data_IF_418207213996
#
_entry.id   IF_418207213996
#
_cell.length_a   1.000
_cell.length_b   1.000
_cell.length_c   1.000
_cell.angle_alpha   90.00
_cell.angle_beta   90.00
_cell.angle_gamma   90.00
#
_symmetry.space_group_name_H-M   'P 1'
#
loop_
_entity.id
_entity.type
_entity.pdbx_description
1 polymer ?
#
# COMPACT_ATOMS: atom_id res chain seq x y z
N UNK A 1 -21.71 -15.42 8.18
CA UNK A 1 -21.07 -14.62 8.59
C UNK A 1 -20.76 -14.01 7.35
N UNK A 2 -21.06 -12.59 8.03
CA UNK A 2 -20.44 -11.50 6.38
C UNK A 2 -18.70 -11.77 5.85
N UNK A 3 -18.55 -12.12 4.55
CA UNK A 3 -17.26 -12.23 4.26
C UNK A 3 -16.19 -11.35 4.87
N UNK A 4 -14.95 -11.78 5.15
CA UNK A 4 -14.09 -10.62 5.16
C UNK A 4 -13.37 -9.88 4.50
N UNK A 5 -13.27 -8.78 4.55
CA UNK A 5 -12.45 -8.10 3.47
C UNK A 5 -11.09 -8.49 2.68
N UNK A 6 -10.90 -8.09 1.74
CA UNK A 6 -9.22 -7.98 1.14
C UNK A 6 -8.33 -6.84 1.38
N UNK A 7 -7.34 -7.57 1.66
CA UNK A 7 -5.78 -6.66 2.10
C UNK A 7 -5.96 -6.25 0.78
N UNK A 8 -5.06 -5.42 -0.30
CA UNK A 8 -4.44 -4.64 -0.68
C UNK A 8 -3.60 -4.02 -0.71
N UNK A 9 -2.06 -4.42 -1.43
CA UNK A 9 -0.98 -3.51 -1.58
C UNK A 9 -0.89 -2.93 -2.74
N UNK A 10 -0.69 -1.81 -2.27
CA UNK A 10 -0.05 -1.20 -3.46
C UNK A 10 1.37 -0.40 -3.52
N UNK A 11 2.37 -0.84 -4.26
CA UNK A 11 3.66 -0.66 -3.48
C UNK A 11 4.96 -0.73 -5.15
N UNK A 12 6.15 -0.46 -5.12
CA UNK A 12 6.36 0.12 -6.25
C UNK A 12 8.18 1.06 -5.87
N UNK A 13 8.81 1.20 -6.75
CA UNK A 13 9.85 2.28 -6.55
C UNK A 13 9.56 3.55 -6.17
N UNK A 14 10.68 4.43 -6.01
CA UNK A 14 10.28 5.85 -5.54
C UNK A 14 10.06 6.46 -6.96
N UNK A 15 9.49 7.39 -6.71
CA UNK A 15 8.92 7.97 -8.98
C UNK A 15 8.35 7.41 -9.01
N UNK A 16 7.55 6.15 -8.73
CA UNK A 16 6.54 5.64 -10.03
C UNK A 16 5.82 6.30 -9.88
N UNK A 17 4.70 7.08 -9.21
CA UNK A 17 3.80 7.57 -9.42
C UNK A 17 2.73 6.67 -8.05
N UNK A 18 2.75 6.33 -7.40
CA UNK A 18 2.03 5.50 -6.31
C UNK A 18 0.36 6.35 -5.69
N UNK A 19 1.33 7.48 -5.13
CA UNK A 19 0.19 8.45 -4.62
C UNK A 19 -0.80 8.61 -5.66
N UNK A 20 -0.27 9.17 -6.78
CA UNK A 20 -0.84 9.84 -7.82
C UNK A 20 -2.08 8.92 -8.32
N UNK A 21 -1.46 7.73 -8.26
CA UNK A 21 -3.00 6.63 -8.89
C UNK A 21 -3.38 6.10 -7.71
N UNK A 22 -2.74 6.54 -6.35
CA UNK A 22 -3.85 6.18 -5.26
C UNK A 22 -5.28 7.29 -5.10
N UNK A 23 -4.42 8.61 -5.44
CA UNK A 23 -5.62 9.93 -5.66
C UNK A 23 -6.14 9.60 -6.56
N UNK A 24 -5.99 9.43 -7.86
CA UNK A 24 -7.03 9.05 -8.66
C UNK A 24 -8.16 8.01 -8.77
N UNK A 25 -7.88 6.58 -8.04
CA UNK A 25 -8.80 5.77 -7.56
C UNK A 25 -9.70 6.31 -6.45
N UNK A 26 -9.25 7.12 -5.38
CA UNK A 26 -10.34 7.41 -4.76
C UNK A 26 -11.44 8.37 -4.88
N UNK A 27 -10.46 9.33 -5.36
CA UNK A 27 -11.26 10.51 -6.36
C UNK A 27 -12.47 10.23 -7.11
N UNK A 28 -12.50 9.38 -7.79
CA UNK A 28 -13.21 8.33 -8.96
C UNK A 28 -14.58 8.06 -7.85
N UNK A 29 -14.33 7.42 -6.70
CA UNK A 29 -15.23 7.08 -6.19
C UNK A 29 -15.91 5.59 -6.07
N UNK A 30 -17.39 5.38 -5.95
CA UNK A 30 -17.61 3.99 -5.63
C UNK A 30 -16.52 2.73 -5.84
N UNK A 31 -15.94 2.75 -4.52
CA UNK A 31 -14.63 1.91 -4.05
C UNK A 31 -15.35 1.36 -2.69
N UNK A 32 -15.75 0.01 -2.96
CA UNK A 32 -16.23 -0.63 -1.33
C UNK A 32 -14.93 -0.63 -0.88
N UNK A 33 -13.25 -0.45 -0.70
CA UNK A 33 -12.18 -0.40 0.04
C UNK A 33 -12.02 1.06 0.67
N UNK A 34 -11.26 0.77 2.15
CA UNK A 34 -11.01 2.15 2.69
C UNK A 34 -9.55 2.01 2.63
N UNK A 35 -9.36 3.44 2.46
CA UNK A 35 -7.90 3.79 2.35
C UNK A 35 -7.05 3.10 3.90
N UNK A 36 -6.37 3.07 3.84
CA UNK A 36 -5.22 3.16 5.60
C UNK A 36 -4.31 3.99 5.60
N UNK A 37 -4.95 4.23 7.23
CA UNK A 37 -4.61 5.79 7.52
C UNK A 37 -2.78 5.22 8.30
N UNK A 38 -1.97 5.75 8.00
CA UNK A 38 -0.89 5.35 8.48
C UNK A 38 -0.43 6.40 10.12
N UNK A 39 0.01 5.47 11.01
CA UNK A 39 0.42 6.29 12.02
C UNK A 39 1.93 6.88 11.78
N UNK A 40 1.93 8.13 12.27
CA UNK A 40 3.75 8.82 12.37
C UNK A 40 3.92 9.56 13.42
N UNK A 41 5.29 9.55 13.37
CA UNK A 41 6.13 10.73 14.76
C UNK A 41 6.61 11.81 14.31
N UNK A 42 5.94 12.13 13.41
CA UNK A 42 6.33 13.82 12.80
C UNK A 42 5.43 13.93 12.90
N UNK A 43 5.37 15.03 13.47
CA UNK A 43 4.69 16.73 13.75
C UNK A 43 3.89 16.84 12.31
N UNK A 44 2.69 17.12 12.53
CA UNK A 44 1.52 17.72 11.55
C UNK A 44 2.25 18.56 10.59
N UNK A 45 1.86 18.66 9.66
CA UNK A 45 2.12 19.93 8.75
C UNK A 45 1.28 21.29 8.45
N UNK A 46 0.84 22.10 8.10
CA UNK A 46 0.14 23.04 7.72
C UNK A 46 -0.86 22.38 6.89
N UNK A 47 -2.23 22.08 7.60
CA UNK A 47 -3.31 21.61 6.59
C UNK A 47 -3.80 20.25 7.03
N UNK A 48 -2.38 19.34 7.49
CA UNK A 48 -3.08 17.99 7.79
C UNK A 48 -3.66 17.93 9.05
N UNK A 49 -4.95 16.57 9.24
CA UNK A 49 -5.77 16.45 10.24
C UNK A 49 -4.80 15.24 10.68
N UNK A 50 -5.02 15.27 11.96
CA UNK A 50 -4.98 13.84 12.61
C UNK A 50 -6.10 12.59 12.25
N UNK A 51 -6.07 11.85 12.09
CA UNK A 51 -6.94 10.66 11.83
C UNK A 51 -7.56 10.82 10.54
N UNK A 52 -7.19 11.73 9.50
CA UNK A 52 -7.18 11.64 8.23
C UNK A 52 -6.14 11.85 7.18
N UNK A 53 -5.51 12.39 7.42
CA UNK A 53 -3.94 12.15 6.82
C UNK A 53 -2.93 11.00 7.45
N UNK A 54 -2.83 11.37 8.74
CA UNK A 54 -1.45 10.11 9.81
C UNK A 54 -2.52 10.25 11.07
N UNK A 55 -2.44 9.34 11.88
CA UNK A 55 -2.75 8.98 13.14
C UNK A 55 -0.90 9.72 13.76
N UNK A 56 -1.10 10.93 14.18
CA UNK A 56 0.18 12.19 14.63
C UNK A 56 0.72 11.54 16.45
N UNK A 57 1.26 10.38 16.58
CA UNK A 57 1.96 10.13 17.64
C UNK A 57 3.04 10.31 18.53
N UNK A 58 3.32 10.05 19.91
CA UNK A 58 4.48 10.46 20.38
C UNK A 58 5.68 9.22 19.62
N UNK A 59 6.78 9.64 20.20
CA UNK A 59 8.07 8.46 19.58
C UNK A 59 7.87 7.01 20.09
N UNK A 60 7.53 7.67 22.20
CA UNK A 60 6.97 6.31 22.70
C UNK A 60 5.95 5.44 22.37
N UNK A 61 5.59 6.16 22.26
CA UNK A 61 3.70 5.39 21.95
C UNK A 61 3.78 4.51 20.50
N UNK A 62 4.70 4.51 19.76
CA UNK A 62 5.15 4.36 17.95
C UNK A 62 6.21 3.13 18.78
N UNK A 63 6.85 3.32 19.33
CA UNK A 63 7.97 2.28 19.87
C UNK A 63 7.40 1.35 20.76
N UNK A 64 6.16 1.65 21.78
CA UNK A 64 5.36 0.29 22.31
C UNK A 64 4.79 -0.33 21.60
N UNK A 65 3.76 0.30 20.40
CA UNK A 65 3.65 -0.57 19.30
C UNK A 65 4.09 -1.34 18.88
N UNK A 66 5.48 -1.06 18.15
CA UNK A 66 6.42 -1.98 17.81
C UNK A 66 6.73 -2.97 18.79
N UNK A 67 7.10 -2.82 19.99
CA UNK A 67 7.36 -3.93 20.95
C UNK A 67 6.18 -4.95 21.11
N UNK A 68 5.29 -4.24 20.81
CA UNK A 68 3.86 -5.63 21.26
C UNK A 68 3.28 -6.10 20.30
N UNK A 69 3.94 -5.75 19.03
CA UNK A 69 3.46 -6.28 17.87
C UNK A 69 2.35 -5.73 17.20
N UNK A 70 2.01 -4.55 17.43
CA UNK A 70 0.67 -4.19 16.93
C UNK A 70 0.75 -3.35 15.77
N UNK A 71 1.87 -3.30 15.00
CA UNK A 71 2.27 -2.87 14.01
C UNK A 71 2.26 -3.97 12.48
N UNK A 72 1.46 -4.07 11.47
CA UNK A 72 1.26 -4.31 10.26
C UNK A 72 2.68 -4.20 9.14
N UNK A 73 3.23 -3.39 9.17
CA UNK A 73 4.42 -2.34 8.71
C UNK A 73 5.08 -1.24 9.22
N UNK A 74 6.18 -1.00 9.46
CA UNK A 74 6.80 0.11 9.80
C UNK A 74 7.99 0.51 9.44
N UNK A 75 8.45 1.60 8.78
CA UNK A 75 10.04 2.02 8.83
C UNK A 75 10.05 3.60 9.12
N UNK A 76 11.50 3.45 9.28
CA UNK A 76 12.35 5.00 10.02
C UNK A 76 13.05 5.37 8.66
N UNK A 77 12.15 6.60 8.61
CA UNK A 77 12.75 7.62 7.65
C UNK A 77 12.97 8.81 8.39
N UNK A 78 14.30 9.16 8.15
CA UNK A 78 15.13 9.99 9.13
C UNK A 78 14.86 10.02 10.73
N UNK A 79 14.36 11.07 11.30
CA UNK A 79 14.21 10.87 12.74
C UNK A 79 12.53 10.66 13.06
N UNK A 80 12.18 10.31 11.77
CA UNK A 80 10.55 9.62 12.15
C UNK A 80 10.09 7.90 11.67
N UNK A 81 9.40 7.89 12.83
CA UNK A 81 8.89 6.34 12.23
C UNK A 81 7.55 6.80 11.16
N UNK A 82 7.29 5.87 10.56
CA UNK A 82 5.69 5.35 9.48
C UNK A 82 5.62 4.20 9.82
N UNK A 83 4.13 3.91 9.71
CA UNK A 83 3.81 2.57 10.19
C UNK A 83 2.42 2.28 9.86
N UNK A 84 1.45 1.27 9.85
CA UNK A 84 0.19 0.67 9.42
C UNK A 84 -0.05 0.08 10.69
N UNK A 85 -0.87 0.37 11.78
CA UNK A 85 -1.39 0.06 12.72
C UNK A 85 -2.41 -1.52 12.42
N UNK A 86 -1.49 -2.35 12.72
CA UNK A 86 -2.34 -3.78 12.73
C UNK A 86 -3.82 -3.60 12.86
N UNK A 87 -4.51 -3.16 14.21
CA UNK A 87 -5.89 -3.57 15.25
C UNK A 87 -6.86 -2.70 14.13
N UNK A 88 -6.47 -1.60 13.01
CA UNK A 88 -7.03 -0.73 12.41
C UNK A 88 -7.60 -1.60 11.21
N UNK A 89 -6.33 -2.14 10.55
CA UNK A 89 -6.68 -2.77 9.19
C UNK A 89 -7.79 -4.28 9.55
N UNK A 90 -7.61 -5.17 10.93
CA UNK A 90 -8.00 -6.33 11.23
C UNK A 90 -9.59 -5.89 11.28
N UNK A 91 -9.77 -4.89 12.21
CA UNK A 91 -10.93 -4.43 12.17
C UNK A 91 -11.64 -4.07 11.02
N UNK A 92 -11.37 -3.61 9.88
CA UNK A 92 -11.72 -3.09 8.63
C UNK A 92 -12.23 -4.23 7.75
N UNK A 93 -11.14 -4.81 7.92
CA UNK A 93 -11.54 -6.15 7.29
C UNK A 93 -12.47 -7.56 7.72
N UNK A 94 -12.38 -7.66 8.92
CA UNK A 94 -13.73 -8.13 9.67
C UNK A 94 -15.14 -7.23 10.00
N UNK A 95 -15.17 -6.36 9.32
CA UNK A 95 -16.29 -5.20 9.23
C UNK A 95 -16.61 -5.94 7.54
N UNK A 96 -16.01 -6.89 7.07
CA UNK A 96 -16.36 -7.51 5.42
C UNK A 96 -15.91 -5.84 4.28
N UNK A 97 -15.12 -5.08 4.75
CA UNK A 97 -14.63 -3.79 3.98
C UNK A 97 -13.20 -4.35 3.40
N UNK A 98 -12.97 -3.91 2.12
CA UNK A 98 -11.44 -3.98 1.76
C UNK A 98 -10.51 -3.14 2.74
N UNK A 99 -9.50 -2.97 2.54
CA UNK A 99 -8.61 -2.00 2.96
C UNK A 99 -7.06 -2.22 1.84
N UNK A 100 -6.78 -1.11 1.31
CA UNK A 100 -5.94 -0.05 0.53
C UNK A 100 -4.72 0.25 1.10
N UNK A 101 -3.57 -0.06 1.02
CA UNK A 101 -2.66 0.45 1.53
C UNK A 101 -1.63 0.65 0.15
N UNK A 102 -1.18 1.78 0.47
CA UNK A 102 0.23 3.07 -0.49
C UNK A 102 1.21 2.51 0.38
N UNK A 103 2.23 1.64 0.28
CA UNK A 103 3.61 1.59 0.56
C UNK A 103 4.81 1.24 0.20
N UNK A 104 6.26 1.68 0.88
CA UNK A 104 7.16 1.29 -0.18
C UNK A 104 7.76 -0.28 0.01
N UNK A 105 8.42 -0.94 -0.65
CA UNK A 105 8.84 -2.04 -0.88
C UNK A 105 9.31 -2.80 0.19
N UNK A 106 9.59 -2.36 1.35
CA UNK A 106 10.01 -3.00 2.68
C UNK A 106 8.99 -3.13 3.53
N UNK A 107 8.27 -2.16 3.61
CA UNK A 107 6.83 -1.95 4.24
C UNK A 107 5.87 -3.30 3.93
N UNK A 108 5.73 -3.74 2.62
CA UNK A 108 5.15 -4.65 1.61
C UNK A 108 5.72 -6.15 2.17
N UNK A 109 7.25 -6.07 2.10
CA UNK A 109 7.77 -7.24 2.52
C UNK A 109 7.09 -7.85 4.14
N UNK A 110 7.41 -6.81 4.71
CA UNK A 110 6.38 -7.35 6.28
C UNK A 110 5.23 -7.49 6.13
N UNK A 111 4.29 -6.95 5.25
CA UNK A 111 3.00 -7.07 5.43
C UNK A 111 2.72 -8.20 4.49
N UNK A 112 3.88 -8.82 3.55
CA UNK A 112 3.68 -10.19 3.02
C UNK A 112 3.88 -11.53 4.08
N UNK A 113 4.69 -10.92 5.06
CA UNK A 113 5.14 -12.15 6.08
C UNK A 113 4.16 -12.23 7.33
N UNK A 114 3.10 -10.87 7.29
CA UNK A 114 2.24 -11.17 8.45
C UNK A 114 0.96 -11.31 7.85
N UNK A 115 0.07 -11.44 6.69
CA UNK A 115 -0.76 -11.31 5.94
C UNK A 115 -0.57 -11.64 4.63
N UNK A 116 -0.08 -13.04 4.44
CA UNK A 116 0.04 -13.77 2.93
C UNK A 116 -0.94 -13.60 1.91
N UNK A 117 -2.36 -13.54 2.38
CA UNK A 117 -3.58 -13.93 1.78
C UNK A 117 -3.49 -12.23 1.00
N UNK A 118 -3.28 -11.54 1.21
CA UNK A 118 -3.31 -10.15 0.95
C UNK A 118 -3.18 -9.90 -0.88
N UNK A 119 -3.46 -8.88 -1.48
CA UNK A 119 -3.08 -8.61 -2.97
C UNK A 119 -2.36 -8.17 -2.89
N UNK A 120 -1.23 -7.85 -4.05
CA UNK A 120 -0.19 -7.29 -3.77
C UNK A 120 0.21 -6.69 -5.22
N UNK A 121 0.46 -5.62 -5.53
CA UNK A 121 0.41 -5.02 -6.36
C UNK A 121 1.77 -4.01 -6.53
N UNK A 122 2.26 -4.54 -8.07
CA UNK A 122 3.35 -3.79 -7.95
C UNK A 122 2.87 -2.55 -9.26
N UNK A 123 3.46 -1.27 -8.91
CA UNK A 123 3.13 -0.33 -9.66
C UNK A 123 4.68 0.08 -10.34
N UNK A 124 4.92 -0.23 -11.90
CA UNK A 124 5.86 -0.32 -12.47
C UNK A 124 6.10 1.07 -13.50
N UNK A 125 7.04 1.66 -13.48
CA UNK A 125 7.14 2.52 -14.68
C UNK A 125 7.47 1.91 -16.24
N UNK A 126 6.85 2.53 -17.40
CA UNK A 126 7.01 1.60 -19.00
C UNK A 126 8.36 1.54 -19.08
N UNK A 127 9.24 2.28 -18.57
CA UNK A 127 10.18 2.09 -18.75
C UNK A 127 11.38 3.16 -17.93
N UNK A 128 12.89 2.39 -17.93
CA UNK A 128 13.43 3.59 -16.41
C UNK A 128 13.78 5.10 -16.84
N UNK A 129 13.92 5.25 -18.29
CA UNK A 129 13.82 6.58 -18.65
C UNK A 129 13.12 7.50 -18.15
N UNK A 130 11.66 6.85 -18.46
CA UNK A 130 10.42 7.49 -17.89
C UNK A 130 10.62 7.76 -16.06
N UNK A 131 11.05 6.64 -15.60
CA UNK A 131 11.30 7.21 -14.51
C UNK A 131 11.83 7.75 -13.92
N UNK A 132 13.45 7.86 -14.39
CA UNK A 132 14.34 9.65 -14.01
C UNK A 132 13.91 10.51 -14.34
N UNK A 133 13.15 10.44 -15.71
CA UNK A 133 12.18 11.70 -15.66
C UNK A 133 11.51 12.30 -14.73
N UNK A 134 10.44 11.49 -14.42
CA UNK A 134 9.61 11.86 -13.04
C UNK A 134 10.11 11.93 -11.74
N UNK A 135 11.35 11.43 -11.63
CA UNK A 135 12.36 11.83 -10.64
C UNK A 135 12.73 13.08 -10.74
N UNK A 136 13.24 13.67 -12.07
CA UNK A 136 13.71 14.90 -11.89
C UNK A 136 13.05 15.72 -11.73
N UNK A 137 12.02 15.50 -12.40
CA UNK A 137 10.69 16.79 -12.43
C UNK A 137 10.44 17.08 -11.03
N UNK A 138 10.69 15.99 -10.08
CA UNK A 138 9.58 16.19 -8.56
C UNK A 138 10.20 17.00 -8.15
N UNK A 139 12.17 17.41 -8.17
CA UNK A 139 12.72 18.11 -6.94
C UNK A 139 13.99 19.39 -7.89
N UNK A 140 14.45 19.70 -6.76
CA UNK A 140 15.46 20.59 -7.18
C UNK A 140 16.85 19.88 -6.29
N UNK A 141 16.54 18.45 -6.87
CA UNK A 141 17.45 17.88 -6.33
C UNK A 141 18.93 17.66 -7.09
N UNK A 142 19.87 17.52 -6.72
CA UNK A 142 21.21 17.35 -7.43
C UNK A 142 21.28 16.26 -8.15
N UNK A 143 22.20 16.15 -8.94
CA UNK A 143 22.66 14.97 -10.24
C UNK A 143 22.87 13.45 -9.34
N UNK A 144 23.42 13.92 -7.87
CA UNK A 144 24.17 12.77 -7.23
C UNK A 144 22.73 12.18 -6.17
N UNK A 145 22.13 13.10 -5.98
CA UNK A 145 20.75 12.11 -5.62
C UNK A 145 20.01 11.74 -6.33
N UNK A 146 19.59 12.59 -7.45
CA UNK A 146 19.20 11.52 -8.46
C UNK A 146 19.65 10.26 -8.73
N UNK A 147 20.53 10.09 -9.36
CA UNK A 147 21.75 8.37 -9.75
C UNK A 147 21.16 7.83 -8.54
N UNK A 148 21.25 8.22 -7.00
CA UNK A 148 21.62 7.22 -5.74
C UNK A 148 19.48 7.50 -5.83
N UNK A 149 18.76 7.83 -5.88
CA UNK A 149 17.35 7.30 -6.51
C UNK A 149 17.11 6.27 -7.21
N UNK A 150 17.70 6.61 -8.43
CA UNK A 150 17.68 5.68 -9.84
C UNK A 150 18.52 4.45 -9.17
N UNK A 151 19.29 4.00 -8.83
CA UNK A 151 20.36 2.51 -7.73
C UNK A 151 18.92 2.03 -6.68
N UNK A 152 18.01 2.75 -6.29
CA UNK A 152 17.54 2.27 -5.52
C UNK A 152 16.29 1.90 -6.10
N UNK A 153 15.47 2.75 -6.86
CA UNK A 153 14.82 1.80 -7.75
C UNK A 153 15.29 1.00 -8.73
N UNK A 154 16.01 0.89 -9.11
CA UNK A 154 16.19 -0.56 -9.52
C UNK A 154 16.31 -1.86 -9.23
N UNK A 155 16.86 -1.30 -7.61
CA UNK A 155 16.97 -2.44 -6.80
C UNK A 155 15.19 -3.10 -6.54
N UNK A 156 14.87 -1.92 -6.25
CA UNK A 156 13.05 -1.91 -5.68
C UNK A 156 12.09 -2.53 -7.31
N UNK A 157 12.70 -2.17 -8.29
CA UNK A 157 12.06 -2.87 -9.28
C UNK A 157 12.67 -4.68 -9.53
N UNK A 158 13.70 -5.02 -8.93
CA UNK A 158 13.88 -6.38 -9.09
C UNK A 158 13.51 -7.65 -7.76
N UNK A 159 12.54 -6.52 -6.72
CA UNK A 159 11.53 -6.97 -6.22
C UNK A 159 10.32 -7.64 -6.52
N UNK A 160 9.99 -6.97 -7.96
CA UNK A 160 8.59 -7.44 -8.49
C UNK A 160 8.33 -8.64 -8.43
N UNK A 161 9.36 -9.83 -8.21
CA UNK A 161 9.11 -11.36 -8.67
C UNK A 161 8.16 -11.31 -7.63
N UNK A 162 7.91 -10.92 -6.25
CA UNK A 162 7.20 -11.38 -4.95
C UNK A 162 6.22 -10.57 -4.64
N UNK A 163 5.23 -10.27 -5.58
CA UNK A 163 4.39 -9.62 -6.22
C UNK A 163 3.24 -9.93 -6.80
N UNK A 164 2.23 -10.26 -6.63
CA UNK A 164 1.46 -10.96 -7.79
C UNK A 164 0.44 -10.61 -9.00
N UNK A 165 0.90 -9.22 -9.00
CA UNK A 165 0.90 -8.55 -10.15
C UNK A 165 1.27 -7.30 -10.36
N UNK A 166 1.67 -7.02 -11.40
CA UNK A 166 2.45 -5.40 -11.69
C UNK A 166 1.75 -4.87 -12.95
N UNK A 167 1.61 -3.50 -12.63
CA UNK A 167 0.73 -2.68 -13.19
C UNK A 167 1.59 -1.57 -13.44
N UNK A 168 1.37 -1.50 -14.86
CA UNK A 168 2.56 -0.13 -15.93
C UNK A 168 1.59 1.00 -15.96
N UNK A 169 2.36 2.25 -14.85
CA UNK A 169 1.65 3.61 -15.07
C UNK A 169 2.04 4.26 -15.99
N UNK A 170 1.98 3.86 -17.27
CA UNK A 170 1.95 4.77 -18.28
C UNK A 170 1.23 5.93 -18.58
N UNK A 171 0.14 5.81 -18.38
CA UNK A 171 -1.35 6.48 -17.82
C UNK A 171 -1.61 6.36 -16.77
N UNK A 172 -2.13 7.30 -16.03
CA UNK A 172 -2.74 7.21 -14.56
C UNK A 172 -4.23 6.59 -14.90
N UNK A 173 -4.60 6.28 -15.95
CA UNK A 173 -6.28 6.27 -15.96
C UNK A 173 -6.15 5.12 -16.26
N UNK A 174 -5.40 4.17 -16.82
CA UNK A 174 -4.59 2.73 -17.53
C UNK A 174 -4.35 1.98 -16.09
N UNK A 175 -3.40 2.90 -15.14
CA UNK A 175 -3.07 2.00 -14.25
C UNK A 175 -4.56 1.70 -13.03
N UNK A 176 -5.37 2.92 -13.06
CA UNK A 176 -6.63 2.75 -12.36
C UNK A 176 -7.52 1.72 -12.40
N UNK A 177 -7.31 1.66 -13.64
CA UNK A 177 -8.58 0.63 -14.39
C UNK A 177 -7.90 -0.66 -14.47
N UNK A 178 -6.55 -1.37 -14.73
CA UNK A 178 -6.21 -2.32 -14.05
C UNK A 178 -6.32 -2.82 -12.45
N UNK A 179 -5.74 -1.96 -11.70
CA UNK A 179 -6.01 -2.04 -10.51
C UNK A 179 -7.10 -2.35 -10.01
N UNK A 180 -8.55 -1.55 -10.50
CA UNK A 180 -9.52 -1.87 -10.26
C UNK A 180 -10.18 -3.29 -10.75
N UNK A 181 -9.95 -3.44 -11.82
CA UNK A 181 -10.32 -5.21 -12.67
C UNK A 181 -9.62 -5.77 -11.75
N UNK A 182 -8.19 -5.90 -11.38
CA UNK A 182 -7.46 -7.03 -10.52
C UNK A 182 -8.53 -7.35 -9.34
N UNK A 183 -8.59 -6.04 -8.38
CA UNK A 183 -9.46 -6.27 -7.25
C UNK A 183 -10.77 -6.99 -7.05
N UNK A 184 -11.53 -6.49 -8.45
CA UNK A 184 -12.66 -7.40 -8.58
C UNK A 184 -12.51 -8.48 -9.28
N UNK A 185 -11.45 -8.90 -10.10
CA UNK A 185 -11.03 -10.34 -10.35
C UNK A 185 -11.24 -11.32 -9.14
N UNK A 186 -9.79 -10.89 -8.26
CA UNK A 186 -9.42 -11.27 -6.55
C UNK A 186 -10.69 -11.41 -6.06
N UNK A 187 -11.69 -10.93 -5.99
CA UNK A 187 -12.67 -10.95 -5.63
C UNK A 187 -13.93 -12.44 -5.78
N UNK A 188 -13.55 -13.03 -7.02
CA UNK A 188 -14.04 -14.04 -7.47
C UNK A 188 -13.39 -15.29 -7.56
N UNK A 189 -12.14 -15.30 -6.51
CA UNK A 189 -11.29 -15.82 -6.61
C UNK A 189 -12.07 -17.01 -5.90
N UNK A 190 -11.75 -18.82 -6.08
CA UNK A 190 -12.89 -19.65 -5.27
C UNK A 190 -12.33 -20.14 -3.89
N UNK A 191 -10.86 -19.47 -3.63
CA UNK A 191 -10.24 -19.68 -2.44
C UNK A 191 -11.30 -18.56 -1.59
N UNK A 192 -11.72 -17.22 -2.53
CA UNK A 192 -12.03 -16.52 -1.07
C UNK A 192 -14.00 -16.70 -1.41
N UNK A 193 -14.46 -17.24 -2.03
CA UNK A 193 -15.74 -17.44 -2.60
C UNK A 193 -16.30 -18.88 -1.55
N UNK A 194 -15.32 -20.02 -1.89
CA UNK A 194 -15.61 -21.23 -1.40
C UNK A 194 -16.19 -21.41 0.20
N UNK A 195 -15.69 -20.83 1.22
CA UNK A 195 -16.07 -20.34 2.44
C UNK A 195 -17.65 -20.43 2.45
N UNK A 196 -17.87 -19.17 1.85
CA UNK A 196 -19.21 -19.19 2.21
C UNK A 196 -20.14 -20.05 1.68
N UNK A 197 -20.22 -21.03 0.63
CA UNK A 197 -20.52 -22.50 0.15
C UNK A 197 -20.14 -23.43 1.07
N UNK A 198 -18.80 -23.78 2.13
CA UNK A 198 -18.93 -24.31 3.12
C UNK A 198 -19.75 -24.18 4.42
N UNK A 199 -20.50 -23.06 4.73
CA UNK A 199 -21.23 -22.62 5.49
C UNK A 199 -22.71 -22.54 5.35
N UNK A 200 -22.88 -22.69 4.19
CA UNK A 200 -24.00 -23.49 3.23
C UNK A 200 -24.40 -25.09 3.14
N UNK A 201 -23.51 -25.33 3.13
CA UNK A 201 -22.90 -27.05 2.79
C UNK A 201 -23.17 -27.74 4.06
N UNK A 202 -23.27 -26.79 5.29
CA UNK A 202 -22.74 -27.42 6.76
C UNK A 202 -21.98 -28.43 7.12
N UNK A 203 -20.52 -27.49 6.23
CA UNK A 203 -19.09 -28.56 6.21
C UNK A 203 -18.30 -27.72 6.99
N UNK A 204 -18.77 -26.45 7.69
CA UNK A 204 -17.98 -25.72 8.92
C UNK A 204 -18.48 -25.75 10.30
#
# INVERSE_FOLDING_TARGET
>A
MARRGMLIVLSGPSGVGKGTVRKAIFDQGGNDFQYSISMTTRKPRKGEVDGEDYYFVSKEEFEKNIKEGQMLEYAQYVDNYYGTPLKYVNQTLDSGRDVFLEIEVNGARQVREKMPDGVFLFLTPPDLMELKQRIINRGTEDMDTINKRMEKAVDEIKTMRDYDYAVVNDKIENAVKEIKNIIKGEHLRVTRVYPEYQEMLGEL
#
